data_IF_237440906676
#
_entry.id   IF_237440906676
#
_cell.length_a   1.000
_cell.length_b   1.000
_cell.length_c   1.000
_cell.angle_alpha   90.00
_cell.angle_beta   90.00
_cell.angle_gamma   90.00
#
_symmetry.space_group_name_H-M   'P 1'
#
loop_
_entity.id
_entity.type
_entity.pdbx_description
1 polymer ?
#
# COMPACT_ATOMS: atom_id res chain seq x y z
N UNK A 1 -13.84 25.09 3.30
CA UNK A 1 -14.62 25.11 2.58
C UNK A 1 -16.00 23.91 3.00
N UNK A 2 -17.04 24.19 2.83
CA UNK A 2 -18.45 23.53 2.63
C UNK A 2 -17.94 22.03 2.21
N UNK A 3 -18.06 20.88 2.74
CA UNK A 3 -17.80 19.85 1.95
C UNK A 3 -18.97 19.29 0.85
N UNK A 4 -18.70 19.35 -0.78
CA UNK A 4 -19.23 19.24 -1.51
C UNK A 4 -20.46 18.26 -1.11
N UNK A 5 -21.36 18.46 -1.03
CA UNK A 5 -22.25 16.88 -1.36
C UNK A 5 -21.71 15.86 -2.07
N UNK A 6 -21.57 14.22 -1.53
CA UNK A 6 -20.98 13.82 -2.83
C UNK A 6 -22.09 13.38 -3.53
N UNK A 7 -23.41 13.53 -3.46
CA UNK A 7 -24.23 13.21 -4.97
C UNK A 7 -24.25 14.48 -6.06
N UNK A 8 -23.43 15.63 -5.60
CA UNK A 8 -23.41 16.94 -6.90
C UNK A 8 -22.17 15.93 -7.78
N UNK A 9 -21.66 14.75 -7.58
CA UNK A 9 -20.27 14.46 -8.46
C UNK A 9 -21.49 13.24 -9.15
N UNK A 10 -22.62 12.65 -9.66
CA UNK A 10 -23.25 11.58 -10.07
C UNK A 10 -23.07 12.29 -11.30
N UNK A 11 -23.14 13.13 -12.15
CA UNK A 11 -23.30 13.47 -13.77
C UNK A 11 -21.57 13.88 -13.54
N UNK A 12 -20.53 13.96 -13.13
CA UNK A 12 -19.40 13.88 -13.29
C UNK A 12 -18.72 12.48 -13.38
N UNK A 13 -19.24 11.52 -12.71
CA UNK A 13 -19.17 9.69 -12.43
C UNK A 13 -19.74 9.63 -13.65
N UNK A 14 -20.76 9.94 -13.96
CA UNK A 14 -21.00 9.28 -15.41
C UNK A 14 -20.54 9.72 -16.72
N UNK A 15 -20.09 11.07 -16.61
CA UNK A 15 -19.21 11.22 -17.70
C UNK A 15 -17.99 10.42 -18.26
N UNK A 16 -17.15 10.82 -16.82
CA UNK A 16 -15.97 10.24 -16.64
C UNK A 16 -16.14 8.40 -16.87
N UNK A 17 -17.14 7.73 -16.63
CA UNK A 17 -17.18 6.56 -17.05
C UNK A 17 -17.45 6.29 -18.86
N UNK A 18 -18.52 7.22 -18.81
CA UNK A 18 -18.15 7.14 -20.40
C UNK A 18 -17.00 7.48 -20.96
N UNK A 19 -16.45 8.64 -20.49
CA UNK A 19 -15.02 8.80 -21.08
C UNK A 19 -13.90 7.69 -21.20
N UNK A 20 -14.06 7.10 -19.93
CA UNK A 20 -13.28 5.74 -19.80
C UNK A 20 -14.07 4.45 -20.50
N UNK A 21 -15.15 4.64 -21.17
CA UNK A 21 -15.33 3.31 -22.04
C UNK A 21 -15.84 2.25 -20.78
N UNK A 22 -15.95 2.10 -19.79
CA UNK A 22 -16.13 1.54 -19.15
C UNK A 22 -17.48 0.79 -19.14
N UNK A 23 -17.55 -0.36 -19.08
CA UNK A 23 -18.54 -1.79 -18.88
C UNK A 23 -19.84 -0.99 -17.89
N UNK A 24 -20.85 -1.80 -18.33
CA UNK A 24 -22.38 -1.15 -17.21
C UNK A 24 -21.77 -1.74 -16.51
N UNK A 25 -21.27 -2.12 -15.66
CA UNK A 25 -21.54 -3.29 -14.29
C UNK A 25 -20.59 -2.17 -13.71
N UNK A 26 -19.43 -1.35 -13.88
CA UNK A 26 -18.82 -0.87 -13.32
C UNK A 26 -19.49 0.43 -13.03
N UNK A 27 -19.74 1.39 -13.90
CA UNK A 27 -21.17 2.08 -13.85
C UNK A 27 -21.53 2.34 -12.53
N UNK A 28 -22.22 1.02 -12.95
CA UNK A 28 -23.57 0.89 -11.62
C UNK A 28 -22.65 0.56 -10.04
N UNK A 29 -21.86 -0.33 -9.94
CA UNK A 29 -20.45 0.00 -8.96
C UNK A 29 -20.51 1.13 -8.11
N UNK A 30 -20.19 2.01 -9.27
CA UNK A 30 -19.66 3.37 -8.76
C UNK A 30 -20.89 4.04 -8.22
N UNK A 31 -21.73 3.86 -8.77
CA UNK A 31 -23.18 4.60 -8.42
C UNK A 31 -23.65 4.23 -7.16
N UNK A 32 -23.41 3.28 -6.95
CA UNK A 32 -23.67 2.02 -5.93
C UNK A 32 -23.05 2.44 -4.95
N UNK A 33 -21.45 2.52 -4.82
CA UNK A 33 -20.31 2.93 -4.34
C UNK A 33 -21.20 4.51 -3.85
N UNK A 34 -21.07 5.49 -4.70
CA UNK A 34 -21.41 6.83 -4.21
C UNK A 34 -22.85 6.84 -3.08
N UNK A 35 -23.68 6.54 -3.08
CA UNK A 35 -24.48 6.21 -2.24
C UNK A 35 -23.83 5.72 -1.04
N UNK A 36 -23.62 4.86 -0.72
CA UNK A 36 -22.74 4.10 0.09
C UNK A 36 -21.56 4.80 1.27
N UNK A 37 -21.33 6.03 0.35
CA UNK A 37 -20.39 7.44 0.61
C UNK A 37 -20.69 8.13 1.74
N UNK A 38 -22.52 8.09 1.78
CA UNK A 38 -22.94 8.36 2.80
C UNK A 38 -23.39 7.61 4.08
N UNK A 39 -23.76 6.61 3.71
CA UNK A 39 -24.41 6.07 4.59
C UNK A 39 -23.01 5.25 5.54
N UNK A 40 -22.01 4.69 5.31
CA UNK A 40 -20.76 4.62 6.44
C UNK A 40 -19.93 5.47 6.70
N UNK A 41 -19.41 5.01 7.80
CA UNK A 41 -18.35 5.75 8.75
C UNK A 41 -17.02 5.74 8.15
N UNK A 42 -16.12 6.62 8.46
CA UNK A 42 -15.02 6.39 8.04
C UNK A 42 -14.01 5.67 8.89
N UNK A 43 -12.78 5.22 8.00
CA UNK A 43 -12.35 3.76 8.89
C UNK A 43 -11.77 4.51 10.48
N UNK A 44 -11.84 3.74 11.49
CA UNK A 44 -10.96 4.22 12.66
C UNK A 44 -9.61 3.12 12.37
N UNK A 45 -8.52 3.98 12.59
CA UNK A 45 -7.58 3.68 13.53
C UNK A 45 -7.04 4.31 14.43
N UNK A 46 -7.01 2.89 15.96
CA UNK A 46 -6.60 3.47 17.07
C UNK A 46 -5.82 4.68 17.34
N UNK A 47 -6.54 5.48 18.33
CA UNK A 47 -5.09 6.71 18.42
C UNK A 47 -5.12 7.82 17.01
N UNK A 48 -5.67 7.49 16.43
CA UNK A 48 -5.62 8.10 15.44
C UNK A 48 -7.01 9.43 14.89
N UNK A 49 -6.98 10.53 14.54
CA UNK A 49 -8.13 11.36 14.12
C UNK A 49 -8.09 11.77 13.18
N UNK A 50 -8.67 11.20 12.50
CA UNK A 50 -8.97 11.73 10.32
C UNK A 50 -10.10 12.58 10.35
N UNK A 51 -11.05 13.09 10.90
CA UNK A 51 -12.26 13.73 10.54
C UNK A 51 -11.89 14.82 10.49
N UNK A 52 -10.65 15.65 10.35
CA UNK A 52 -10.28 17.01 9.71
C UNK A 52 -9.49 16.69 8.46
N UNK A 53 -8.77 15.48 8.20
CA UNK A 53 -8.24 15.44 6.98
C UNK A 53 -9.20 15.67 5.79
N UNK A 54 -8.94 16.06 4.61
CA UNK A 54 -9.13 15.69 3.25
C UNK A 54 -8.70 15.00 2.72
N UNK A 55 -9.71 13.92 2.89
CA UNK A 55 -9.17 12.41 2.25
C UNK A 55 -10.65 12.04 1.39
N UNK A 56 -11.22 13.52 1.67
CA UNK A 56 -12.13 12.63 0.50
C UNK A 56 -12.62 14.21 -0.73
N UNK A 57 -11.39 14.60 -1.01
CA UNK A 57 -11.36 16.13 -1.80
C UNK A 57 -11.47 15.71 -3.21
N UNK A 58 -12.28 15.14 -3.99
CA UNK A 58 -12.69 15.34 -4.72
C UNK A 58 -11.25 16.08 -6.55
N UNK A 59 -11.84 17.47 -6.58
CA UNK A 59 -11.07 17.93 -7.06
C UNK A 59 -11.88 18.37 -8.10
N UNK A 60 -11.28 18.31 -9.32
CA UNK A 60 -12.33 18.09 -10.88
C UNK A 60 -11.65 16.79 -11.46
N UNK A 61 -12.54 15.89 -11.61
CA UNK A 61 -12.69 14.62 -12.12
C UNK A 61 -12.14 14.53 -13.51
N UNK A 62 -13.15 15.45 -14.13
CA UNK A 62 -13.11 14.92 -15.46
C UNK A 62 -12.02 16.39 -16.66
N UNK A 63 -11.29 16.53 -15.29
CA UNK A 63 -10.22 18.06 -16.14
C UNK A 63 -9.46 17.45 -16.78
N UNK A 64 -9.29 17.76 -18.28
CA UNK A 64 -8.07 17.16 -18.92
C UNK A 64 -6.62 18.14 -18.68
N UNK A 65 -5.64 17.26 -18.35
CA UNK A 65 -4.39 17.80 -18.16
C UNK A 65 -3.69 18.68 -19.81
N UNK A 66 -3.74 19.74 -19.23
CA UNK A 66 -3.39 20.81 -20.61
C UNK A 66 -1.50 20.40 -20.18
N UNK A 67 -0.62 19.36 -20.92
CA UNK A 67 0.60 19.37 -20.75
C UNK A 67 0.88 18.26 -20.93
N UNK A 68 2.00 18.21 -21.45
CA UNK A 68 2.93 16.75 -21.77
C UNK A 68 3.58 16.80 -20.42
N UNK A 69 3.14 15.64 -19.84
CA UNK A 69 3.61 15.24 -18.29
C UNK A 69 5.28 14.92 -18.79
N UNK A 70 5.88 15.80 -18.02
CA UNK A 70 7.66 15.07 -18.11
C UNK A 70 7.62 13.59 -17.70
N UNK A 71 7.82 12.62 -18.12
CA UNK A 71 8.18 11.55 -17.19
C UNK A 71 9.16 11.55 -16.51
N UNK A 72 9.30 11.09 -15.48
CA UNK A 72 10.37 11.03 -14.48
C UNK A 72 11.88 10.48 -14.77
N UNK A 73 12.81 10.87 -14.84
CA UNK A 73 14.13 10.46 -15.37
C UNK A 73 14.43 9.21 -14.75
N UNK A 74 14.29 8.07 -15.33
CA UNK A 74 14.85 6.72 -15.02
C UNK A 74 16.25 6.64 -15.32
N UNK A 75 17.15 6.36 -14.57
CA UNK A 75 18.21 6.08 -14.87
C UNK A 75 18.66 4.47 -16.01
N UNK A 76 18.00 3.25 -15.67
CA UNK A 76 18.03 2.73 -16.50
C UNK A 76 16.26 1.54 -16.57
N UNK A 77 15.52 2.12 -17.64
CA UNK A 77 14.39 0.79 -18.16
C UNK A 77 14.96 0.13 -18.57
N UNK A 78 15.25 -1.16 -17.18
CA UNK A 78 15.18 -2.46 -17.84
C UNK A 78 14.49 -3.00 -18.14
N UNK A 79 14.48 -4.52 -19.26
CA UNK A 79 13.40 -5.00 -19.87
C UNK A 79 12.41 -5.45 -19.55
N UNK A 80 12.36 -4.96 -18.23
CA UNK A 80 10.82 -5.38 -17.10
C UNK A 80 9.59 -4.73 -17.55
N UNK A 81 8.96 -5.84 -17.33
CA UNK A 81 7.25 -5.32 -17.36
C UNK A 81 6.59 -4.05 -16.58
N UNK A 82 6.65 -2.92 -17.25
CA UNK A 82 6.12 -1.37 -16.73
C UNK A 82 5.24 -1.04 -17.30
N UNK A 83 4.53 -0.25 -15.97
CA UNK A 83 2.91 0.76 -16.34
C UNK A 83 3.90 1.91 -15.82
N UNK A 84 4.01 2.91 -16.18
CA UNK A 84 3.45 4.28 -15.58
C UNK A 84 2.00 4.90 -15.99
N UNK A 85 1.99 5.69 -14.37
CA UNK A 85 0.74 6.48 -14.71
C UNK A 85 1.10 8.01 -14.32
N UNK A 86 0.46 8.95 -15.11
CA UNK A 86 0.40 10.15 -14.18
C UNK A 86 -1.23 9.59 -14.00
N UNK A 87 -1.95 11.43 -13.69
CA UNK A 87 -2.83 11.34 -12.84
C UNK A 87 -3.94 10.22 -13.17
N UNK A 88 -4.42 10.54 -14.77
CA UNK A 88 -5.66 9.58 -15.00
C UNK A 88 -4.94 9.03 -16.02
N UNK A 89 -3.82 9.25 -16.90
CA UNK A 89 -3.44 8.72 -17.98
C UNK A 89 -2.50 7.80 -18.05
N UNK A 90 -1.98 6.76 -18.53
CA UNK A 90 -1.50 5.81 -18.71
C UNK A 90 -0.49 6.45 -19.90
N UNK A 91 1.06 6.67 -19.23
CA UNK A 91 2.12 7.41 -20.43
C UNK A 91 2.90 6.31 -21.05
N UNK A 92 2.87 5.51 -20.02
CA UNK A 92 3.82 4.32 -20.54
C UNK A 92 3.45 2.83 -19.99
N UNK A 93 3.67 2.09 -21.07
CA UNK A 93 3.37 0.47 -20.84
C UNK A 93 4.10 0.01 -21.74
N UNK A 94 5.19 -1.49 -20.83
CA UNK A 94 5.78 -1.89 -21.42
C UNK A 94 5.71 -3.83 -21.19
N UNK A 95 4.79 -4.67 -21.88
CA UNK A 95 5.23 -6.00 -21.49
C UNK A 95 5.54 -6.67 -22.86
N UNK A 96 6.51 -7.78 -22.31
CA UNK A 96 7.14 -8.31 -22.93
C UNK A 96 6.46 -10.13 -23.11
N UNK A 97 6.78 -10.17 -24.85
CA UNK A 97 5.75 -10.27 -25.43
C UNK A 97 5.94 -12.04 -24.99
N UNK A 98 7.05 -12.61 -24.31
CA UNK A 98 7.20 -14.12 -23.99
C UNK A 98 5.90 -14.41 -22.82
N UNK A 99 5.82 -13.15 -22.15
CA UNK A 99 5.19 -13.14 -21.56
C UNK A 99 4.02 -12.85 -21.81
N UNK A 100 3.01 -12.42 -22.25
CA UNK A 100 1.93 -12.42 -23.09
C UNK A 100 1.65 -13.46 -23.92
N UNK A 101 2.33 -14.47 -24.24
CA UNK A 101 2.65 -15.60 -25.22
C UNK A 101 1.74 -16.22 -24.34
N UNK A 102 2.11 -16.45 -23.20
CA UNK A 102 1.90 -17.13 -21.96
C UNK A 102 0.40 -16.98 -21.04
N UNK A 103 0.12 -16.16 -21.62
CA UNK A 103 -1.42 -15.41 -21.22
C UNK A 103 -1.22 -14.61 -20.03
N UNK A 104 -0.41 -13.93 -19.74
CA UNK A 104 0.18 -12.93 -18.75
C UNK A 104 -0.85 -11.44 -18.65
N UNK A 105 -1.77 -11.21 -17.88
CA UNK A 105 -2.14 -10.12 -18.68
C UNK A 105 -1.80 -8.91 -17.61
N UNK A 106 -0.78 -7.44 -18.31
CA UNK A 106 -0.09 -6.75 -17.60
C UNK A 106 -0.80 -5.18 -18.07
N UNK A 107 -1.94 -4.48 -17.74
CA UNK A 107 -2.26 -3.30 -18.29
C UNK A 107 -3.15 -2.41 -17.46
N UNK A 108 -3.75 -1.33 -18.12
CA UNK A 108 -4.29 -0.51 -17.87
C UNK A 108 -5.57 -0.78 -16.90
N UNK A 109 -6.03 -0.15 -15.25
CA UNK A 109 -7.08 -1.11 -14.99
C UNK A 109 -8.46 -0.86 -16.03
N UNK A 110 -8.57 0.26 -16.85
CA UNK A 110 -9.56 0.48 -17.65
C UNK A 110 -9.32 -0.15 -18.80
N UNK A 111 -8.77 -0.33 -19.87
CA UNK A 111 -8.38 -1.26 -20.34
C UNK A 111 -8.70 -2.48 -19.93
N UNK A 112 -8.12 -3.12 -19.00
CA UNK A 112 -8.45 -4.32 -18.48
C UNK A 112 -9.90 -4.84 -18.34
N UNK A 113 -10.81 -3.78 -18.06
CA UNK A 113 -12.42 -3.39 -17.70
C UNK A 113 -12.82 -3.77 -18.75
N UNK A 114 -12.46 -2.96 -20.02
CA UNK A 114 -13.18 -3.44 -21.25
C UNK A 114 -12.80 -4.48 -22.16
N UNK A 115 -11.84 -5.22 -22.17
CA UNK A 115 -11.12 -6.58 -22.95
C UNK A 115 -10.85 -7.70 -22.12
N UNK A 116 -11.01 -7.70 -20.31
CA UNK A 116 -11.23 -9.00 -20.04
C UNK A 116 -12.28 -8.81 -18.61
N UNK A 117 -13.68 -7.72 -18.73
CA UNK A 117 -14.56 -7.76 -18.10
C UNK A 117 -14.99 -8.53 -17.42
N UNK A 118 -15.51 -9.95 -17.67
CA UNK A 118 -15.48 -11.11 -16.84
C UNK A 118 -14.66 -11.28 -15.41
N UNK A 119 -13.36 -11.22 -15.75
CA UNK A 119 -12.64 -11.32 -15.06
C UNK A 119 -12.00 -10.68 -13.53
N UNK A 120 -12.49 -9.45 -14.28
CA UNK A 120 -11.98 -8.07 -13.48
C UNK A 120 -13.11 -7.89 -12.74
N UNK A 121 -14.45 -8.28 -12.73
CA UNK A 121 -15.78 -8.25 -12.42
C UNK A 121 -15.62 -9.33 -11.23
N UNK A 122 -15.29 -10.68 -11.67
CA UNK A 122 -14.95 -11.34 -10.13
C UNK A 122 -14.16 -10.75 -9.32
N UNK A 123 -13.14 -9.94 -9.64
CA UNK A 123 -12.28 -10.31 -8.50
C UNK A 123 -11.95 -8.55 -7.59
N UNK A 124 -12.76 -7.87 -9.16
CA UNK A 124 -12.74 -5.69 -8.38
C UNK A 124 -13.36 -5.80 -7.40
N UNK A 125 -12.84 -5.32 -5.80
CA UNK A 125 -13.99 -4.73 -4.87
C UNK A 125 -14.67 -6.02 -4.46
N UNK A 126 -14.36 -7.37 -4.23
CA UNK A 126 -15.16 -8.35 -3.69
C UNK A 126 -14.79 -8.98 -3.01
N UNK A 127 -13.56 -9.75 -3.28
CA UNK A 127 -12.82 -10.92 -2.50
C UNK A 127 -11.93 -9.93 -0.97
N UNK A 128 -11.23 -9.64 -1.66
CA UNK A 128 -10.21 -8.86 -0.76
C UNK A 128 -10.40 -7.62 0.34
N UNK A 129 -10.66 -6.63 -0.61
CA UNK A 129 -11.06 -5.46 -0.37
C UNK A 129 -12.77 -5.23 -0.50
N UNK A 130 -14.17 -5.34 0.14
CA UNK A 130 -15.04 -5.46 -0.23
C UNK A 130 -15.67 -4.15 -0.17
N UNK A 131 -16.29 -3.31 -1.79
CA UNK A 131 -16.70 -2.28 -1.58
C UNK A 131 -16.87 -0.94 -0.31
N UNK A 132 -18.17 -1.91 -0.01
CA UNK A 132 -19.11 -1.28 1.10
C UNK A 132 -18.66 -1.63 3.00
N UNK A 133 -16.53 -2.04 2.97
CA UNK A 133 -16.31 -2.02 4.04
C UNK A 133 -16.12 -0.73 5.31
N UNK A 134 -15.90 0.39 4.55
CA UNK A 134 -16.22 1.88 5.14
C UNK A 134 -16.29 2.80 4.35
N UNK A 135 -16.28 4.26 4.34
CA UNK A 135 -16.46 5.17 3.75
C UNK A 135 -15.30 5.34 2.72
N UNK A 136 -14.45 4.78 3.25
CA UNK A 136 -13.09 5.12 1.96
C UNK A 136 -12.71 4.21 1.16
N UNK A 137 -12.92 2.63 1.59
CA UNK A 137 -13.57 1.80 0.58
C UNK A 137 -14.61 2.40 -0.71
N UNK A 138 -15.87 2.63 -0.21
CA UNK A 138 -16.64 3.50 -1.40
C UNK A 138 -16.76 4.42 -1.74
N UNK A 139 -15.88 5.72 -1.42
CA UNK A 139 -15.23 6.79 -1.96
C UNK A 139 -13.99 6.07 -3.01
N UNK A 140 -13.39 4.96 -2.77
CA UNK A 140 -12.42 4.84 -4.00
C UNK A 140 -13.03 4.04 -4.62
N UNK A 141 -14.29 3.05 -4.74
CA UNK A 141 -15.14 2.52 -6.03
C UNK A 141 -15.83 3.67 -6.66
N UNK A 142 -16.29 4.40 -6.34
CA UNK A 142 -17.77 5.71 -6.51
C UNK A 142 -16.02 6.77 -7.54
N UNK A 143 -14.87 7.11 -7.58
CA UNK A 143 -14.18 8.16 -7.57
C UNK A 143 -13.32 7.57 -8.33
N UNK A 144 -12.40 6.36 -8.55
CA UNK A 144 -11.45 5.77 -8.81
C UNK A 144 -11.33 6.06 -10.73
N UNK A 145 -9.86 6.30 -10.78
CA UNK A 145 -9.28 7.52 -11.75
C UNK A 145 -8.02 6.73 -12.20
N UNK A 146 -7.72 5.45 -12.14
CA UNK A 146 -7.07 4.92 -12.56
C UNK A 146 -6.15 3.81 -11.97
N UNK A 147 -5.43 3.07 -12.44
CA UNK A 147 -4.80 1.97 -11.76
C UNK A 147 -4.32 0.90 -12.83
N UNK A 148 -3.79 -0.69 -12.10
CA UNK A 148 -3.43 -1.55 -13.16
C UNK A 148 -3.66 -2.87 -12.86
N UNK A 149 -4.10 -3.62 -13.75
CA UNK A 149 -4.77 -4.88 -13.66
C UNK A 149 -3.32 -5.68 -14.17
N UNK A 150 -3.25 -6.64 -13.09
CA UNK A 150 -1.96 -8.03 -13.46
C UNK A 150 -3.06 -9.38 -12.95
N UNK A 151 -2.79 -9.91 -13.96
CA UNK A 151 -3.23 -11.77 -14.19
C UNK A 151 -2.00 -12.86 -14.47
N UNK A 152 -1.61 -13.88 -13.51
CA UNK A 152 -0.63 -14.44 -13.71
C UNK A 152 -1.29 -15.86 -14.21
N UNK A 153 -1.48 -16.49 -14.84
CA UNK A 153 -2.03 -17.43 -15.85
C UNK A 153 -1.53 -19.01 -14.46
N UNK A 154 -2.38 -19.93 -14.58
CA UNK A 154 -2.12 -21.14 -13.55
C UNK A 154 -0.11 -22.08 -14.37
N UNK A 155 0.39 -22.37 -13.03
CA UNK A 155 1.52 -22.91 -13.33
C UNK A 155 2.66 -21.63 -13.79
N UNK A 156 2.19 -20.76 -14.47
CA UNK A 156 3.15 -19.78 -14.95
C UNK A 156 3.90 -18.49 -13.47
N UNK A 157 5.31 -18.95 -13.92
CA UNK A 157 6.36 -18.66 -13.37
C UNK A 157 7.18 -17.51 -14.05
N UNK A 158 7.02 -16.04 -13.13
CA UNK A 158 7.62 -14.88 -13.86
C UNK A 158 9.02 -14.67 -13.42
N UNK A 159 9.81 -14.58 -13.53
CA UNK A 159 11.00 -14.55 -13.24
C UNK A 159 11.29 -12.31 -12.60
N UNK A 160 10.79 -11.84 -13.33
CA UNK A 160 11.18 -10.63 -13.81
C UNK A 160 9.87 -9.85 -12.67
N UNK A 161 10.27 -8.83 -12.42
CA UNK A 161 9.69 -8.37 -11.49
C UNK A 161 8.29 -7.09 -12.02
N UNK A 162 7.30 -6.93 -12.32
CA UNK A 162 6.09 -6.28 -12.89
C UNK A 162 6.01 -4.87 -11.70
N UNK A 163 6.42 -3.91 -12.77
CA UNK A 163 6.50 -2.58 -11.68
C UNK A 163 5.51 -1.55 -12.14
N UNK A 164 4.71 -1.05 -11.18
CA UNK A 164 4.01 0.10 -11.62
C UNK A 164 4.57 1.73 -10.82
N UNK A 165 4.41 2.69 -11.37
CA UNK A 165 5.19 4.19 -11.48
C UNK A 165 3.56 4.92 -11.39
N UNK A 166 3.40 5.21 -10.00
CA UNK A 166 1.90 6.13 -9.90
C UNK A 166 2.78 7.47 -10.12
N UNK A 167 2.47 8.61 -10.67
CA UNK A 167 2.98 9.60 -10.28
C UNK A 167 1.95 11.26 -10.60
N UNK A 168 2.31 12.44 -9.43
CA UNK A 168 1.05 13.44 -10.05
C UNK A 168 1.96 14.20 -9.39
N UNK A 169 1.60 15.63 -9.81
CA UNK A 169 2.07 16.80 -9.54
C UNK A 169 1.47 17.65 -8.29
N UNK A 170 2.66 18.09 -7.50
CA UNK A 170 1.86 18.91 -6.22
C UNK A 170 1.12 19.80 -6.28
N UNK A 171 1.16 20.33 -7.98
CA UNK A 171 0.39 21.69 -8.11
C UNK A 171 -0.87 21.33 -8.43
N UNK A 172 -1.21 19.96 -8.85
CA UNK A 172 -2.41 19.11 -8.72
C UNK A 172 -3.45 19.25 -7.95
N UNK A 173 -4.57 19.61 -7.44
CA UNK A 173 -5.40 19.49 -6.55
C UNK A 173 -6.40 17.96 -6.27
N UNK A 174 -6.33 17.67 -7.96
CA UNK A 174 -7.21 16.99 -8.15
C UNK A 174 -6.94 15.52 -7.87
N UNK A 175 -7.99 14.82 -6.50
CA UNK A 175 -8.04 13.21 -5.82
C UNK A 175 -7.22 12.21 -7.01
N UNK A 176 -6.33 11.81 -6.07
CA UNK A 176 -5.70 11.17 -6.97
C UNK A 176 -5.92 9.16 -6.34
N UNK A 177 -6.67 8.71 -7.15
CA UNK A 177 -7.39 7.32 -6.46
C UNK A 177 -6.84 6.10 -7.88
N UNK A 178 -6.09 5.48 -7.13
CA UNK A 178 -5.48 4.19 -7.83
C UNK A 178 -6.01 2.84 -6.84
N UNK A 179 -6.00 1.90 -7.91
CA UNK A 179 -6.02 0.10 -7.82
C UNK A 179 -5.61 -0.94 -8.50
N UNK A 180 -4.84 -1.27 -7.57
CA UNK A 180 -4.11 -2.17 -8.08
C UNK A 180 -4.71 -3.63 -7.97
N UNK A 181 -5.25 -4.15 -9.10
CA UNK A 181 -5.70 -5.93 -9.04
C UNK A 181 -4.74 -6.78 -9.21
N UNK A 182 -4.15 -7.84 -8.13
CA UNK A 182 -3.33 -8.83 -8.90
C UNK A 182 -4.29 -10.39 -9.03
N UNK A 183 -4.04 -10.86 -9.56
CA UNK A 183 -4.71 -12.15 -9.67
C UNK A 183 -3.35 -13.14 -9.86
N UNK A 184 -3.21 -14.26 -9.29
CA UNK A 184 -2.23 -14.98 -9.09
C UNK A 184 -2.81 -16.40 -9.20
N UNK A 185 -2.61 -17.22 -10.41
CA UNK A 185 -3.48 -18.32 -10.56
C UNK A 185 -3.02 -19.58 -9.44
N UNK A 186 -3.41 -20.50 -10.25
CA UNK A 186 -2.75 -22.03 -9.40
C UNK A 186 -1.51 -22.14 -9.47
N UNK A 187 -0.47 -22.20 -8.56
CA UNK A 187 0.90 -22.48 -8.95
C UNK A 187 1.79 -21.55 -9.46
N UNK A 188 1.12 -20.15 -9.74
CA UNK A 188 1.57 -19.26 -10.41
C UNK A 188 2.81 -18.68 -9.45
N UNK A 189 3.91 -18.01 -9.79
CA UNK A 189 4.79 -17.40 -9.55
C UNK A 189 5.26 -15.87 -9.56
N UNK A 190 4.75 -14.67 -9.21
CA UNK A 190 5.00 -13.55 -9.73
C UNK A 190 5.03 -12.38 -8.45
N UNK A 191 6.59 -11.29 -8.56
CA UNK A 191 6.63 -10.88 -8.02
C UNK A 191 6.64 -8.93 -8.66
N UNK A 192 5.91 -8.13 -7.90
CA UNK A 192 5.14 -7.21 -8.10
C UNK A 192 6.02 -5.78 -7.23
N UNK A 193 6.23 -4.66 -7.95
CA UNK A 193 6.74 -3.66 -7.37
C UNK A 193 6.06 -2.38 -7.30
N UNK A 194 5.33 -1.55 -6.90
CA UNK A 194 4.36 -0.13 -6.36
C UNK A 194 5.44 1.04 -6.15
N UNK A 195 6.08 2.21 -7.24
CA UNK A 195 6.31 3.44 -6.71
C UNK A 195 5.01 4.25 -7.06
N UNK A 196 5.01 4.95 -5.39
CA UNK A 196 4.15 6.33 -5.62
C UNK A 196 5.17 7.91 -5.11
N UNK A 197 4.68 8.27 -6.36
CA UNK A 197 5.20 9.55 -5.96
C UNK A 197 4.62 11.05 -6.49
N UNK A 198 5.19 11.73 -5.59
CA UNK A 198 4.67 13.23 -6.08
C UNK A 198 5.99 14.27 -6.48
N UNK A 199 5.61 15.18 -7.35
CA UNK A 199 6.57 15.73 -8.46
C UNK A 199 6.41 17.49 -7.92
N UNK A 200 7.39 18.02 -7.81
CA UNK A 200 7.46 19.81 -7.27
C UNK A 200 6.97 20.50 -5.86
N UNK A 201 6.90 21.44 -6.12
CA UNK A 201 6.19 22.33 -5.19
C UNK A 201 5.27 22.42 -5.39
N UNK A 202 4.11 22.40 -4.20
CA UNK A 202 2.36 22.78 -3.97
C UNK A 202 1.93 23.01 -2.58
N UNK A 203 0.86 23.56 -2.60
CA UNK A 203 0.54 24.24 -1.29
C UNK A 203 -0.56 23.49 -1.08
N UNK A 204 -1.54 23.20 -2.18
CA UNK A 204 -2.58 22.87 -1.72
C UNK A 204 -3.10 21.34 -1.63
N UNK A 205 -4.22 21.06 -1.19
CA UNK A 205 -4.05 19.80 -0.43
C UNK A 205 -4.62 18.83 -1.15
N UNK A 206 -4.34 17.39 -1.51
CA UNK A 206 -4.78 16.82 -2.21
C UNK A 206 -4.75 15.38 -1.35
N UNK A 207 -6.02 14.29 -2.14
CA UNK A 207 -6.33 13.58 -1.40
C UNK A 207 -5.64 12.83 -2.67
N UNK A 208 -5.18 11.89 -1.73
CA UNK A 208 -4.71 10.33 -2.31
C UNK A 208 -5.19 9.11 -1.42
N UNK A 209 -6.04 8.01 -2.33
CA UNK A 209 -6.30 6.80 -1.90
C UNK A 209 -6.13 5.89 -2.82
N UNK A 210 -5.02 4.78 -2.27
CA UNK A 210 -4.91 3.77 -2.72
C UNK A 210 -5.79 2.42 -2.34
N UNK A 211 -5.69 1.96 -3.36
CA UNK A 211 -6.20 0.42 -2.58
C UNK A 211 -5.37 -0.72 -3.51
N UNK A 212 -4.98 -2.05 -2.97
CA UNK A 212 -4.29 -3.29 -3.89
C UNK A 212 -4.89 -4.42 -3.18
N UNK A 213 -5.22 -4.85 -4.21
CA UNK A 213 -6.18 -6.81 -4.07
C UNK A 213 -5.28 -7.26 -4.41
N UNK A 214 -4.60 -8.44 -3.63
CA UNK A 214 -3.97 -9.64 -4.05
C UNK A 214 -4.68 -10.89 -3.81
N UNK A 215 -5.15 -11.49 -4.89
CA UNK A 215 -6.16 -12.89 -4.94
C UNK A 215 -4.65 -13.83 -5.55
N UNK A 216 -4.43 -14.38 -4.15
CA UNK A 216 -3.37 -15.83 -4.27
C UNK A 216 -3.90 -17.01 -4.20
N UNK A 217 -3.95 -17.49 -5.73
CA UNK A 217 -4.99 -19.21 -5.52
C UNK A 217 -4.56 -20.14 -5.43
N UNK A 218 -4.61 -21.39 -5.13
CA UNK A 218 -3.81 -22.18 -4.34
C UNK A 218 -2.69 -22.64 -4.96
N UNK A 219 -1.15 -22.48 -3.91
CA UNK A 219 0.06 -22.74 -3.93
C UNK A 219 0.93 -21.45 -5.22
N UNK A 220 -0.21 -20.48 -5.06
CA UNK A 220 0.25 -19.60 -5.86
C UNK A 220 1.14 -18.66 -4.82
N UNK A 221 2.33 -18.11 -5.40
CA UNK A 221 3.43 -17.22 -4.77
C UNK A 221 3.38 -15.74 -5.13
N UNK A 222 3.33 -14.76 -4.60
CA UNK A 222 3.24 -13.35 -4.80
C UNK A 222 4.43 -12.48 -3.70
N UNK A 223 4.91 -11.48 -4.37
CA UNK A 223 6.06 -10.63 -3.68
C UNK A 223 5.56 -9.46 -4.34
N UNK A 224 4.96 -9.00 -3.02
CA UNK A 224 4.60 -6.82 -3.41
C UNK A 224 5.68 -6.26 -2.55
N UNK A 225 6.35 -5.50 -3.35
CA UNK A 225 7.23 -4.45 -2.41
C UNK A 225 6.46 -2.91 -3.10
N UNK A 226 6.59 -1.72 -2.38
CA UNK A 226 6.06 -0.63 -2.34
C UNK A 226 7.31 0.37 -1.55
N UNK A 227 7.35 1.60 -2.04
CA UNK A 227 7.37 2.33 -1.89
C UNK A 227 6.90 3.99 -1.92
N UNK A 228 6.24 4.42 -1.17
CA UNK A 228 5.34 5.59 -0.96
C UNK A 228 6.75 6.86 -0.41
N UNK A 229 6.16 7.71 -1.97
CA UNK A 229 6.81 8.74 -1.61
C UNK A 229 6.15 9.96 -1.81
N UNK A 230 4.85 10.06 -0.83
CA UNK A 230 3.89 11.61 -1.19
C UNK A 230 4.49 12.92 -0.20
N UNK A 231 4.49 14.06 -1.13
CA UNK A 231 4.80 14.84 -0.32
C UNK A 231 3.49 15.45 0.74
N UNK A 232 3.92 16.69 1.45
CA UNK A 232 3.72 17.05 2.42
C UNK A 232 1.92 17.65 2.28
N UNK A 233 1.56 17.92 1.18
CA UNK A 233 0.40 18.62 0.85
C UNK A 233 -0.94 17.18 0.69
N UNK A 234 -0.26 15.71 0.56
CA UNK A 234 -0.88 15.05 0.47
C UNK A 234 -1.13 14.18 1.46
N UNK A 235 -3.01 14.16 1.65
CA UNK A 235 -3.44 12.77 2.73
C UNK A 235 -4.08 12.03 2.24
N UNK A 236 -3.51 10.73 2.77
CA UNK A 236 -3.34 9.83 1.87
C UNK A 236 -3.87 8.91 3.03
N UNK A 237 -5.16 7.98 1.95
CA UNK A 237 -5.55 6.41 2.86
C UNK A 237 -5.23 5.32 1.81
N UNK A 238 -4.67 3.98 2.54
CA UNK A 238 -4.19 3.16 1.74
C UNK A 238 -4.88 1.75 2.59
N UNK A 239 -5.12 1.02 1.78
CA UNK A 239 -5.74 -0.19 1.47
C UNK A 239 -4.97 -1.30 1.06
N UNK A 240 -4.21 -2.33 1.58
CA UNK A 240 -3.43 -3.22 0.56
C UNK A 240 -3.84 -4.75 1.54
N UNK A 241 -4.48 -5.18 0.38
CA UNK A 241 -5.47 -6.79 1.27
C UNK A 241 -4.99 -8.00 0.31
N UNK A 242 -4.66 -9.08 1.17
CA UNK A 242 -4.40 -10.27 0.53
C UNK A 242 -5.34 -11.27 0.67
N UNK A 243 -6.27 -11.87 -0.28
CA UNK A 243 -7.02 -13.05 0.15
C UNK A 243 -6.03 -14.74 -0.40
N UNK A 244 -5.55 -15.03 0.93
CA UNK A 244 -4.48 -15.98 0.73
C UNK A 244 -5.28 -17.62 0.62
N UNK A 245 -5.24 -18.27 -0.58
CA UNK A 245 -5.53 -19.92 -0.71
C UNK A 245 -5.09 -20.68 -0.30
N UNK A 246 -5.14 -22.11 -0.40
CA UNK A 246 -4.37 -23.19 0.25
C UNK A 246 -2.79 -23.10 -0.61
N UNK A 247 -2.21 -23.31 0.05
CA UNK A 247 -0.90 -23.63 0.02
C UNK A 247 -0.24 -22.32 -0.82
N UNK A 248 -1.25 -21.01 -0.93
CA UNK A 248 -0.25 -20.20 -1.22
C UNK A 248 0.00 -19.04 -0.51
N UNK A 249 1.40 -18.02 -0.73
CA UNK A 249 1.54 -17.01 -0.10
C UNK A 249 1.89 -15.77 -0.67
N UNK A 250 1.26 -14.85 0.26
CA UNK A 250 1.54 -13.32 -0.12
C UNK A 250 2.58 -12.77 1.08
N UNK A 251 3.81 -12.23 0.17
CA UNK A 251 5.17 -11.56 1.14
C UNK A 251 4.87 -10.15 0.80
N UNK A 252 5.12 -9.24 1.81
CA UNK A 252 4.47 -7.83 1.75
C UNK A 252 6.17 -6.91 2.23
N UNK A 253 6.47 -6.21 1.50
CA UNK A 253 7.90 -5.20 1.88
C UNK A 253 6.56 -3.82 1.81
N UNK A 254 7.07 -2.95 2.94
CA UNK A 254 6.14 -2.12 2.55
C UNK A 254 7.04 -0.67 3.29
N UNK A 255 7.28 0.38 2.37
CA UNK A 255 8.00 1.64 2.60
C UNK A 255 7.05 2.83 2.41
N UNK A 256 6.45 3.33 3.76
CA UNK A 256 5.46 4.40 4.34
C UNK A 256 6.73 6.10 4.12
N UNK A 257 6.99 5.98 3.16
CA UNK A 257 8.43 7.04 3.15
C UNK A 257 7.65 8.88 2.70
N UNK A 258 6.66 8.74 3.14
CA UNK A 258 5.27 10.23 3.08
C UNK A 258 5.96 10.92 4.03
N UNK A 259 5.67 12.11 3.27
CA UNK A 259 6.41 13.25 3.75
C UNK A 259 4.40 14.18 4.58
N UNK A 260 3.58 13.69 3.84
CA UNK A 260 2.15 14.11 4.13
C UNK A 260 1.45 12.86 5.32
N UNK A 261 0.38 13.49 5.86
CA UNK A 261 -0.65 12.49 6.80
C UNK A 261 -0.92 11.30 5.93
N UNK A 262 -0.68 9.75 6.65
CA UNK A 262 -1.03 8.80 6.18
C UNK A 262 -1.93 8.11 7.12
N UNK A 263 -3.28 7.40 6.60
CA UNK A 263 -3.73 6.05 7.45
C UNK A 263 -3.49 5.28 6.11
N UNK A 264 -3.40 3.95 6.79
CA UNK A 264 -2.91 2.38 6.15
C UNK A 264 -3.52 1.60 6.71
N UNK A 265 -4.40 0.73 6.40
CA UNK A 265 -4.29 -1.18 6.37
C UNK A 265 -4.04 -1.79 5.41
N UNK A 266 -3.40 -2.68 5.94
CA UNK A 266 -2.51 -3.87 5.48
C UNK A 266 -2.60 -4.73 5.63
N UNK A 267 -3.53 -5.90 5.11
CA UNK A 267 -3.84 -7.01 5.56
C UNK A 267 -4.22 -8.51 4.63
N UNK A 268 -4.11 -9.36 5.21
CA UNK A 268 -3.89 -10.91 4.93
C UNK A 268 -5.02 -11.71 5.37
N UNK A 269 -5.80 -11.99 4.32
CA UNK A 269 -6.75 -13.35 5.18
C UNK A 269 -6.27 -14.41 4.51
N UNK A 270 -6.12 -15.77 5.33
CA UNK A 270 -5.00 -16.98 5.62
C UNK A 270 -6.66 -17.92 5.24
N UNK A 271 -7.41 -17.81 4.01
CA UNK A 271 -8.53 -18.15 3.66
C UNK A 271 -8.39 -20.07 3.73
N UNK A 272 -6.91 -20.55 2.87
CA UNK A 272 -6.54 -21.90 2.88
C UNK A 272 -6.21 -22.63 3.84
N UNK A 273 -6.05 -23.70 3.65
CA UNK A 273 -4.80 -24.56 4.47
C UNK A 273 -3.69 -24.55 4.10
N UNK A 274 -2.70 -24.17 5.30
CA UNK A 274 -1.12 -24.35 4.69
C UNK A 274 -0.83 -22.26 3.53
N UNK A 275 -1.63 -21.84 4.39
CA UNK A 275 -1.63 -20.67 3.37
C UNK A 275 -0.07 -19.41 4.63
N UNK A 276 0.23 -19.26 3.58
CA UNK A 276 1.21 -18.30 4.51
C UNK A 276 1.03 -16.58 4.01
N UNK A 277 1.27 -15.76 5.06
CA UNK A 277 1.79 -14.15 4.51
C UNK A 277 3.04 -13.69 5.60
N UNK A 278 3.55 -12.51 5.14
CA UNK A 278 4.81 -11.91 6.45
C UNK A 278 4.56 -10.47 5.28
N UNK A 279 3.97 -9.83 6.60
CA UNK A 279 3.61 -8.32 6.59
C UNK A 279 5.07 -7.69 7.02
N UNK A 280 5.87 -6.93 6.05
CA UNK A 280 6.73 -6.16 6.63
C UNK A 280 6.87 -4.33 6.35
N UNK A 281 6.68 -3.61 7.16
CA UNK A 281 6.47 -2.36 7.42
C UNK A 281 7.48 -1.61 7.49
N UNK A 282 8.07 -0.78 6.98
CA UNK A 282 9.08 0.50 7.42
C UNK A 282 7.95 1.57 6.98
N UNK A 283 8.46 2.35 8.26
CA UNK A 283 8.05 3.91 8.07
C UNK A 283 8.79 4.66 9.10
N UNK A 284 8.27 5.95 8.27
CA UNK A 284 9.59 7.16 8.54
C UNK A 284 8.94 8.27 8.85
N UNK A 285 8.58 8.91 9.71
CA UNK A 285 7.62 10.20 10.33
C UNK A 285 8.56 11.08 10.79
N UNK A 286 8.49 12.85 10.21
CA UNK A 286 9.09 13.61 10.52
C UNK A 286 7.95 14.48 10.74
N UNK A 287 8.71 16.26 10.88
CA UNK A 287 8.33 17.54 10.85
C UNK A 287 7.46 17.01 11.90
N UNK A 288 5.64 17.51 11.58
CA UNK A 288 4.44 17.51 12.17
C UNK A 288 3.55 16.57 11.47
N UNK A 289 3.98 15.34 11.17
CA UNK A 289 3.15 14.31 10.49
C UNK A 289 2.66 13.56 11.39
N UNK A 290 1.37 12.97 10.96
CA UNK A 290 0.58 11.55 11.50
C UNK A 290 0.71 10.97 10.63
N UNK A 291 1.20 9.59 10.91
CA UNK A 291 1.09 8.11 10.52
C UNK A 291 0.27 7.21 11.32
N UNK A 292 -0.66 6.41 10.49
CA UNK A 292 -1.20 5.84 11.32
C UNK A 292 -1.56 4.34 10.71
N UNK A 293 -0.96 3.29 11.25
CA UNK A 293 -0.67 1.67 10.03
C UNK A 293 -1.61 0.55 11.23
N UNK A 294 -2.69 0.18 10.53
CA UNK A 294 -2.65 -0.83 11.17
C UNK A 294 -2.21 -2.11 10.26
N UNK A 295 -2.08 -3.29 10.64
CA UNK A 295 -1.56 -4.37 9.90
C UNK A 295 -2.55 -5.72 10.26
N UNK A 296 -3.17 -6.05 9.84
CA UNK A 296 -3.95 -7.35 10.23
C UNK A 296 -3.43 -8.73 9.73
N UNK A 297 -3.18 -9.99 10.07
CA UNK A 297 -3.42 -11.24 9.12
C UNK A 297 -4.29 -12.12 10.25
N UNK A 298 -5.43 -12.63 9.60
CA UNK A 298 -6.56 -13.19 9.91
C UNK A 298 -6.03 -14.42 9.42
N UNK A 299 -5.70 -15.51 10.75
CA UNK A 299 -5.79 -17.08 9.80
C UNK A 299 -6.90 -17.36 10.36
N UNK A 300 -7.76 -17.90 9.01
CA UNK A 300 -9.26 -18.78 8.68
C UNK A 300 -8.94 -19.59 8.74
N UNK A 301 -8.37 -20.94 8.55
CA UNK A 301 -8.00 -21.53 7.34
C UNK A 301 -6.90 -22.73 8.91
N UNK A 302 -6.74 -24.25 9.44
CA UNK A 302 -6.06 -24.80 9.65
C UNK A 302 -4.69 -25.04 8.89
N UNK A 303 -3.71 -24.72 9.98
CA UNK A 303 -1.86 -25.06 9.55
C UNK A 303 -1.43 -23.15 8.84
N UNK A 304 -2.16 -22.40 9.01
CA UNK A 304 -2.06 -20.96 8.05
C UNK A 304 -1.05 -20.15 8.99
N UNK A 305 0.07 -19.65 8.40
CA UNK A 305 1.16 -18.92 9.39
C UNK A 305 0.76 -17.30 8.83
N UNK A 306 1.22 -16.50 10.07
CA UNK A 306 0.67 -15.28 9.89
C UNK A 306 1.62 -14.46 10.57
N UNK A 307 2.72 -13.59 9.87
CA UNK A 307 3.87 -12.96 10.64
C UNK A 307 3.80 -11.23 10.20
N UNK A 308 4.26 -10.52 11.18
CA UNK A 308 3.90 -9.29 11.34
C UNK A 308 5.04 -8.83 11.70
N UNK A 309 5.91 -7.46 10.99
CA UNK A 309 7.06 -6.90 11.44
C UNK A 309 7.13 -5.36 10.89
N UNK A 310 7.22 -4.66 11.88
CA UNK A 310 6.60 -3.24 11.65
C UNK A 310 7.87 -2.58 12.34
N UNK A 311 8.58 -1.77 11.39
CA UNK A 311 9.83 -0.80 11.96
C UNK A 311 9.45 0.27 12.23
N UNK A 312 9.39 1.45 12.63
CA UNK A 312 9.49 2.61 12.23
C UNK A 312 9.97 3.65 12.91
N UNK A 313 10.30 4.73 12.62
CA UNK A 313 11.57 5.70 12.70
C UNK A 313 11.04 7.27 12.83
N UNK A 314 10.71 7.91 14.26
CA UNK A 314 10.13 9.12 14.05
C UNK A 314 10.92 10.63 14.86
N UNK A 315 11.06 11.54 14.19
CA UNK A 315 11.98 12.74 13.86
C UNK A 315 10.75 13.83 14.44
N UNK A 316 11.98 14.74 14.84
CA UNK A 316 11.36 16.10 15.02
C UNK A 316 9.87 16.26 16.07
N UNK A 317 8.53 16.41 15.30
CA UNK A 317 7.72 16.11 16.48
C UNK A 317 6.44 15.09 15.15
N UNK A 318 7.04 14.38 14.49
CA UNK A 318 6.26 13.14 13.72
C UNK A 318 5.79 12.38 14.79
N UNK A 319 4.27 11.97 14.29
CA UNK A 319 3.56 11.18 15.07
C UNK A 319 3.43 9.35 14.39
N UNK A 320 3.92 8.40 14.96
CA UNK A 320 3.58 7.04 14.27
C UNK A 320 2.79 6.67 15.75
N UNK A 321 1.09 5.61 14.45
CA UNK A 321 0.66 4.89 15.58
C UNK A 321 1.27 3.45 14.59
N UNK A 322 1.92 2.37 15.34
CA UNK A 322 1.16 0.78 14.41
C UNK A 322 0.15 0.14 15.65
N UNK A 323 -0.33 -0.38 14.95
CA UNK A 323 -1.37 -1.45 15.64
C UNK A 323 -1.24 -2.90 14.77
N UNK A 324 -0.98 -4.04 15.71
CA UNK A 324 -0.06 -5.07 14.49
C UNK A 324 -1.47 -5.92 15.71
N UNK A 325 -2.41 -6.61 14.19
CA UNK A 325 -3.44 -7.27 14.93
C UNK A 325 -3.49 -8.65 14.41
N UNK A 326 -2.35 -9.70 15.26
CA UNK A 326 -3.08 -11.30 14.92
C UNK A 326 -4.46 -11.90 14.93
N UNK A 327 -5.24 -12.23 14.07
CA UNK A 327 -6.59 -12.87 14.46
C UNK A 327 -6.56 -14.13 14.17
N UNK A 328 -6.73 -14.98 15.02
CA UNK A 328 -6.92 -16.79 14.60
C UNK A 328 -8.69 -17.16 14.89
N UNK A 329 -9.27 -17.05 13.58
CA UNK A 329 -10.27 -17.45 14.40
C UNK A 329 -10.71 -18.90 14.59
N UNK A 330 -11.67 -19.48 14.89
CA UNK A 330 -12.58 -20.35 15.45
C UNK A 330 -12.07 -21.78 13.86
N UNK A 331 -11.87 -22.73 14.25
CA UNK A 331 -11.50 -23.77 13.16
C UNK A 331 -9.54 -23.78 12.72
N UNK A 332 -8.87 -22.45 12.70
CA UNK A 332 -7.91 -22.61 12.34
C UNK A 332 -6.78 -23.39 12.80
N UNK A 333 -7.00 -24.73 13.53
CA UNK A 333 -6.25 -25.23 14.08
C UNK A 333 -4.63 -25.48 13.94
N UNK A 334 -3.90 -25.17 14.90
CA UNK A 334 -2.42 -25.78 14.00
C UNK A 334 -1.83 -24.18 13.54
N UNK A 335 -2.66 -23.07 13.60
CA UNK A 335 -2.29 -21.81 13.17
C UNK A 335 -1.27 -20.99 13.73
N UNK A 336 -0.15 -20.28 13.61
CA UNK A 336 0.86 -19.77 13.85
C UNK A 336 0.34 -17.84 13.54
N UNK A 337 0.56 -17.11 14.26
CA UNK A 337 0.44 -15.66 14.69
C UNK A 337 1.54 -15.32 15.39
N UNK A 338 2.63 -14.64 14.62
CA UNK A 338 3.76 -13.75 15.42
C UNK A 338 3.63 -12.41 14.75
N UNK A 339 3.95 -11.02 15.67
CA UNK A 339 3.90 -10.04 15.18
C UNK A 339 5.03 -9.52 16.41
N UNK A 340 5.80 -7.93 15.70
CA UNK A 340 6.33 -7.71 15.94
C UNK A 340 6.56 -6.14 16.08
N UNK A 341 6.42 -4.95 16.95
CA UNK A 341 6.34 -3.70 16.33
C UNK A 341 7.13 -3.37 16.96
N UNK A 342 8.36 -2.44 16.57
CA UNK A 342 9.81 -1.43 16.80
C UNK A 342 9.16 -0.02 16.67
N UNK A 343 9.25 0.99 17.29
CA UNK A 343 9.47 2.41 17.36
C UNK A 343 10.67 3.28 17.38
N UNK A 344 11.43 3.44 16.91
CA UNK A 344 12.73 4.18 17.65
C UNK A 344 12.53 5.52 17.67
N UNK A 345 12.21 6.45 18.85
CA UNK A 345 12.14 8.11 18.63
C UNK A 345 13.66 8.54 18.76
N UNK A 346 13.75 9.72 17.28
CA UNK A 346 15.03 10.36 17.22
C UNK A 346 15.18 11.96 18.42
N UNK A 347 13.64 12.07 18.69
CA UNK A 347 13.57 13.75 19.39
C UNK A 347 12.82 13.45 20.49
N UNK A 348 13.17 14.46 21.05
CA UNK A 348 11.88 14.38 22.51
C UNK A 348 10.40 14.80 22.82
N UNK A 349 10.26 15.53 21.37
CA UNK A 349 9.15 15.90 20.78
C UNK A 349 8.72 14.42 19.78
N UNK A 350 9.06 13.50 19.31
CA UNK A 350 8.32 12.67 18.51
C UNK A 350 7.40 11.86 19.76
N UNK A 351 6.53 11.09 19.01
CA UNK A 351 5.47 10.32 19.43
C UNK A 351 5.15 9.01 18.83
N UNK A 352 5.56 8.06 19.24
CA UNK A 352 5.30 6.76 18.73
C UNK A 352 4.46 5.45 20.10
N UNK A 353 3.21 5.11 19.33
CA UNK A 353 2.98 4.08 19.51
C UNK A 353 2.97 2.66 18.98
N UNK A 354 3.13 1.65 19.92
CA UNK A 354 2.96 0.38 18.92
C UNK A 354 2.39 -0.26 19.69
N UNK A 355 0.95 -1.24 19.38
CA UNK A 355 -0.09 -1.62 20.17
C UNK A 355 -0.04 -3.12 19.46
N UNK A 356 0.65 -4.09 19.82
CA UNK A 356 0.62 -5.30 19.50
C UNK A 356 -1.07 -5.96 19.87
N UNK A 357 -2.05 -6.73 19.06
CA UNK A 357 -2.93 -7.00 19.41
C UNK A 357 -3.67 -8.40 19.18
N UNK A 358 -3.65 -9.78 19.65
CA UNK A 358 -3.88 -10.68 19.43
C UNK A 358 -5.46 -11.09 19.83
N UNK A 359 -6.11 -11.78 18.93
CA UNK A 359 -7.59 -12.19 18.99
C UNK A 359 -7.45 -13.66 18.64
N UNK A 360 -7.30 -14.49 19.69
CA UNK A 360 -7.41 -16.32 19.49
C UNK A 360 -9.00 -16.64 19.67
N UNK A 361 -9.50 -17.29 18.69
CA UNK A 361 -10.57 -18.30 18.90
C UNK A 361 -11.00 -19.54 18.96
N UNK A 362 -9.65 -20.47 18.27
CA UNK A 362 -8.80 -21.37 18.49
C UNK A 362 -7.84 -21.70 19.47
N UNK A 363 -7.89 -23.46 20.28
CA UNK A 363 -7.55 -23.72 21.25
C UNK A 363 -5.75 -23.94 20.99
N UNK A 364 -5.57 -24.92 19.73
CA UNK A 364 -4.58 -25.75 19.15
C UNK A 364 -4.12 -24.65 18.21
N UNK A 365 -2.96 -23.87 19.00
CA UNK A 365 -2.73 -22.65 18.25
C UNK A 365 -1.22 -22.21 18.68
N UNK A 366 -0.50 -21.51 18.07
CA UNK A 366 0.90 -20.73 18.31
C UNK A 366 0.50 -19.37 18.02
N UNK A 367 0.83 -18.54 19.18
CA UNK A 367 0.89 -16.90 18.84
C UNK A 367 1.58 -16.72 19.60
N UNK A 368 2.32 -15.01 19.28
CA UNK A 368 3.07 -14.17 20.15
C UNK A 368 3.14 -13.48 19.77
N UNK A 369 3.19 -11.85 20.68
CA UNK A 369 3.67 -10.67 19.86
C UNK A 369 5.19 -10.08 20.59
N UNK A 370 5.24 -9.03 20.28
CA UNK A 370 6.56 -7.71 20.89
C UNK A 370 6.57 -6.48 20.44
N UNK A 371 6.47 -5.72 21.53
CA UNK A 371 6.48 -4.29 21.10
C UNK A 371 7.69 -3.57 21.89
N UNK A 372 7.96 -2.49 21.28
CA UNK A 372 9.11 -1.98 22.15
C UNK A 372 8.89 -0.66 21.16
N UNK A 373 9.29 1.18 22.11
CA UNK A 373 8.81 2.16 21.69
C UNK A 373 10.25 2.69 22.30
N UNK A 374 11.11 3.31 22.09
CA UNK A 374 12.14 3.34 22.21
C UNK A 374 12.85 4.62 21.85
N UNK A 375 14.07 5.45 22.15
CA UNK A 375 15.08 6.50 22.15
C UNK A 375 15.81 5.53 21.80
N UNK A 376 17.01 6.27 20.57
CA UNK A 376 18.84 5.69 20.67
C UNK A 376 19.55 5.99 21.63
N UNK A 377 19.67 4.78 22.12
CA UNK A 377 20.85 4.42 23.44
C UNK A 377 21.99 5.33 22.84
N UNK A 378 22.02 5.85 24.17
CA UNK A 378 22.97 7.12 24.36
C UNK A 378 24.22 6.32 23.98
N UNK A 379 24.26 5.31 24.77
CA UNK A 379 25.92 4.23 24.68
C UNK A 379 26.15 3.96 23.67
N UNK A 380 25.35 3.48 22.64
CA UNK A 380 25.63 3.34 21.11
C UNK A 380 25.91 4.52 20.60
N UNK A 381 25.39 5.33 20.23
CA UNK A 381 25.46 6.86 19.68
C UNK A 381 27.20 6.99 20.19
N UNK A 382 27.55 6.80 21.86
CA UNK A 382 28.71 7.22 22.25
C UNK A 382 30.28 6.45 21.92
N UNK A 383 29.58 5.27 21.92
CA UNK A 383 30.66 4.28 21.29
C UNK A 383 31.12 4.35 19.63
N UNK A 384 29.88 5.07 18.81
CA UNK A 384 30.13 5.56 17.65
C UNK A 384 30.87 6.55 17.52
N UNK A 385 30.98 7.49 17.95
CA UNK A 385 31.23 8.49 18.05
C UNK A 385 32.80 8.47 18.55
N UNK A 386 33.03 7.71 19.45
CA UNK A 386 34.37 7.62 20.78
C UNK A 386 35.19 6.92 19.48
N UNK A 387 34.67 6.01 18.18
CA UNK A 387 35.63 6.03 17.18
C UNK A 387 35.92 6.70 15.56
N UNK A 388 35.25 8.07 15.93
CA UNK A 388 35.85 8.94 14.98
C UNK A 388 34.73 9.46 14.14
N UNK A 389 33.20 8.33 14.01
CA UNK A 389 32.30 9.02 13.31
C UNK A 389 31.61 10.56 14.30
N UNK A 390 31.14 11.05 13.54
CA UNK A 390 30.15 12.31 13.63
C UNK A 390 28.62 11.49 14.49
N UNK A 391 28.10 12.26 15.10
CA UNK A 391 26.86 12.21 15.97
C UNK A 391 25.95 11.90 14.63
N UNK A 392 25.82 12.82 14.00
CA UNK A 392 24.48 12.86 12.62
C UNK A 392 24.59 11.20 11.96
N UNK A 393 26.14 10.85 11.46
CA UNK A 393 26.26 9.94 11.11
C UNK A 393 26.29 8.55 11.47
N UNK A 394 26.62 8.85 13.14
CA UNK A 394 26.41 7.30 14.10
C UNK A 394 24.65 7.46 13.89
N UNK A 395 24.23 8.55 14.39
CA UNK A 395 22.31 8.21 14.18
C UNK A 395 22.18 8.31 12.93
N UNK A 396 22.55 7.99 11.76
CA UNK A 396 22.37 7.43 10.36
C UNK A 396 22.30 5.87 10.56
N UNK A 397 24.00 5.13 10.72
CA UNK A 397 24.05 3.74 10.86
C UNK A 397 23.02 3.44 11.78
N UNK A 398 22.99 3.74 13.48
CA UNK A 398 22.20 2.71 13.86
C UNK A 398 20.18 2.78 13.35
N UNK A 399 20.14 3.99 12.75
CA UNK A 399 18.41 4.16 12.19
C UNK A 399 18.53 2.95 10.78
N UNK A 400 19.62 2.61 10.01
CA UNK A 400 19.54 2.03 8.74
C UNK A 400 19.71 0.62 9.84
N UNK A 401 20.59 0.04 10.22
CA UNK A 401 20.72 -1.07 10.95
C UNK A 401 19.65 -1.39 11.59
N UNK A 402 18.73 -0.54 12.19
CA UNK A 402 17.35 -0.79 12.62
C UNK A 402 16.32 -1.15 12.23
N UNK A 403 16.21 -0.54 10.63
CA UNK A 403 14.99 -0.90 9.41
C UNK A 403 16.06 -1.87 8.60
N UNK A 404 16.98 -2.42 8.63
CA UNK A 404 18.27 -3.19 7.83
C UNK A 404 17.04 -4.80 7.61
N UNK A 405 16.27 -4.95 8.78
CA UNK A 405 15.95 -6.36 8.57
C UNK A 405 14.38 -6.17 7.53
N UNK A 406 13.72 -5.20 7.22
CA UNK A 406 12.47 -4.95 6.58
C UNK A 406 13.30 -4.60 5.07
N UNK A 407 14.35 -3.54 4.86
CA UNK A 407 15.16 -3.84 3.83
C UNK A 407 15.55 -4.99 3.07
N UNK A 408 16.42 -5.75 3.88
CA UNK A 408 17.04 -6.86 3.16
C UNK A 408 15.85 -7.72 3.03
N UNK A 409 14.44 -7.62 3.01
CA UNK A 409 13.31 -8.60 2.41
C UNK A 409 12.52 -8.00 1.11
N UNK A 410 13.12 -6.96 0.80
CA UNK A 410 12.45 -6.68 -0.42
C UNK A 410 13.29 -7.73 -1.51
N UNK A 411 13.00 -8.01 -2.24
CA UNK A 411 13.07 -9.07 -3.81
C UNK A 411 14.01 -8.53 -4.59
N UNK A 412 13.66 -7.30 -5.00
CA UNK A 412 14.22 -6.61 -6.06
C UNK A 412 15.61 -5.29 -5.42
N UNK A 413 17.32 -6.19 -5.78
CA UNK A 413 18.12 -5.37 -5.47
C UNK A 413 17.91 -3.68 -5.71
N UNK A 414 17.70 -3.29 -6.79
CA UNK A 414 17.62 -2.10 -7.49
C UNK A 414 16.50 -1.16 -6.56
N UNK A 415 15.49 -1.84 -5.74
CA UNK A 415 14.22 -1.23 -5.08
C UNK A 415 14.94 -1.30 -3.48
N UNK A 416 16.11 -2.26 -3.25
CA UNK A 416 16.42 -2.09 -2.00
C UNK A 416 17.62 -0.94 -1.82
N UNK A 417 18.31 -0.40 -3.12
CA UNK A 417 18.90 0.86 -2.89
C UNK A 417 18.03 1.76 -2.76
N UNK A 418 16.59 2.11 -3.76
CA UNK A 418 16.65 3.01 -3.54
C UNK A 418 15.62 3.12 -2.12
N UNK A 419 15.48 2.46 -1.21
CA UNK A 419 14.91 2.54 -0.22
C UNK A 419 16.20 3.11 0.89
N UNK A 420 17.05 2.40 0.80
CA UNK A 420 18.47 2.98 0.99
C UNK A 420 19.01 4.75 0.82
N UNK A 421 18.33 5.21 -0.28
CA UNK A 421 18.46 6.55 -0.70
C UNK A 421 17.67 7.21 0.14
N UNK A 422 16.63 6.88 0.09
CA UNK A 422 15.26 7.73 0.22
C UNK A 422 15.14 7.95 2.18
N UNK A 423 15.96 6.60 2.53
CA UNK A 423 15.97 6.72 4.01
C UNK A 423 17.47 7.98 4.52
N UNK A 424 18.27 7.51 4.01
CA UNK A 424 19.45 8.42 4.29
C UNK A 424 18.96 9.54 3.83
N UNK A 425 18.51 10.36 2.97
CA UNK A 425 17.66 11.31 2.36
C UNK A 425 16.91 12.05 3.52
N UNK A 426 15.80 11.32 3.95
CA UNK A 426 15.28 11.65 5.13
C UNK A 426 15.57 11.61 6.51
N UNK A 427 17.22 11.31 6.98
CA UNK A 427 17.89 11.11 7.96
C UNK A 427 18.91 12.47 7.79
N UNK A 428 19.45 12.85 6.89
CA UNK A 428 20.24 13.90 6.64
C UNK A 428 18.99 15.64 6.66
N UNK A 429 18.31 15.62 6.30
CA UNK A 429 17.62 17.00 6.54
C UNK A 429 17.18 17.01 8.54
#
# INVERSE_FOLDING_TARGET
MKNADLKDYLDDITLFSASQEEPQWMLDLRLKALEKCEELDLPKIERVKIHRWPLMNVGNLNEEILGNPVLPSFDEMEDNPMIIQGRTTTLYEQMPVELSEQGVIFTDIFTAMKEHSELVEEYFMTKAVPMDEDKMTAFHTAFLNGGVFLYVPKNVVVKEAFESLFFQSMTDNSAWIKHVLIVAEENSEVTYLERLHTEGEGSEKISANFVVEVIAKPGSKVKFAAIDRLGENVSTYMNRRAHVMRDASVDWALGIMNDGDVIADFDSDLAGVGSHSEVKVVAISSGRQVQGIDTRVTNMAPHSVGNILQHGVIRERGTLTFNGIGHILKGAKGADAQQESRVLMLSDKARGDANPILLIDEFEVTAGHAASAGRLDPEELYYLMSRGIPQKEAERLVTRGFLGSVITAIPVKAVQDEFVEVIDRKLVD
#
